data_IF_635054525948
#
_entry.id   IF_635054525948
#
_cell.length_a   1.000
_cell.length_b   1.000
_cell.length_c   1.000
_cell.angle_alpha   90.00
_cell.angle_beta   90.00
_cell.angle_gamma   90.00
#
_symmetry.space_group_name_H-M   'P 1'
#
loop_
_entity.id
_entity.type
_entity.pdbx_description
1 polymer ?
#
# COMPACT_ATOMS: atom_id res chain seq x y z
N UNK A 1 -5.79 -6.77 0.74
CA UNK A 1 -5.55 -7.64 -0.10
C UNK A 1 -4.56 -8.58 -0.07
N UNK A 2 -3.54 -7.68 0.68
CA UNK A 2 -2.26 -8.11 0.50
C UNK A 2 -1.46 -9.29 1.86
N UNK A 3 -2.37 -9.37 3.14
CA UNK A 3 -1.89 -10.38 4.32
C UNK A 3 -1.29 -11.63 3.61
N UNK A 4 -2.30 -12.54 3.18
CA UNK A 4 -2.15 -13.71 3.10
C UNK A 4 -0.97 -13.78 2.01
N UNK A 5 -0.52 -12.96 1.58
CA UNK A 5 0.83 -12.73 -0.10
C UNK A 5 2.02 -12.81 0.89
N UNK A 6 1.76 -12.09 1.53
CA UNK A 6 3.24 -11.37 2.43
C UNK A 6 3.37 -12.51 3.69
N UNK A 7 2.21 -13.58 4.26
CA UNK A 7 2.46 -14.14 4.90
C UNK A 7 3.60 -15.60 3.94
N UNK A 8 3.28 -15.52 3.08
CA UNK A 8 3.74 -16.42 2.06
C UNK A 8 5.34 -16.35 1.89
N UNK A 9 5.45 -14.81 1.94
CA UNK A 9 6.63 -14.22 1.88
C UNK A 9 7.38 -14.52 2.87
N UNK A 10 6.94 -14.57 3.85
CA UNK A 10 7.72 -15.33 5.39
C UNK A 10 8.17 -14.01 6.30
N UNK A 11 6.88 -12.52 5.27
CA UNK A 11 6.64 -11.74 6.19
C UNK A 11 5.68 -12.21 7.75
N UNK A 12 6.08 -10.64 8.50
CA UNK A 12 4.61 -10.47 9.21
C UNK A 12 3.91 -9.59 9.33
N UNK A 13 2.67 -9.41 8.61
CA UNK A 13 1.87 -8.61 7.94
C UNK A 13 0.85 -7.95 9.18
N UNK A 14 0.80 -7.03 9.47
CA UNK A 14 -0.13 -6.09 10.33
C UNK A 14 -0.80 -5.15 9.62
N UNK A 15 -2.39 -5.43 9.72
CA UNK A 15 -3.25 -4.12 8.94
C UNK A 15 -3.48 -2.74 9.53
N UNK A 16 -3.04 -2.02 9.04
CA UNK A 16 -3.10 -0.36 9.62
C UNK A 16 -3.66 0.39 8.63
N UNK A 17 -4.36 1.13 9.10
CA UNK A 17 -4.98 2.61 8.62
C UNK A 17 -3.71 3.55 7.55
N UNK A 18 -4.03 3.36 6.09
CA UNK A 18 -3.09 4.48 5.56
C UNK A 18 -2.35 5.22 6.12
N UNK A 19 -3.29 6.47 7.10
CA UNK A 19 -2.80 7.56 8.07
C UNK A 19 -1.89 6.87 8.27
N UNK A 20 -1.78 6.31 9.06
CA UNK A 20 -0.79 5.42 10.46
C UNK A 20 0.49 5.00 10.14
N UNK A 21 0.70 4.68 8.73
CA UNK A 21 1.67 3.73 7.87
C UNK A 21 2.86 4.96 7.67
N UNK A 22 2.95 6.20 7.66
CA UNK A 22 4.14 7.12 7.96
C UNK A 22 4.49 6.93 8.88
N UNK A 23 3.60 7.64 10.30
CA UNK A 23 4.35 7.20 11.82
C UNK A 23 4.93 5.82 11.71
N UNK A 24 4.04 4.83 11.97
CA UNK A 24 4.49 3.45 11.43
C UNK A 24 6.08 2.94 10.87
N UNK A 25 6.42 3.84 9.94
CA UNK A 25 7.35 3.32 9.34
C UNK A 25 8.93 4.41 10.24
N UNK A 26 8.34 5.71 10.31
CA UNK A 26 9.08 6.32 11.32
C UNK A 26 9.72 6.30 12.80
N UNK A 27 8.53 5.36 13.42
CA UNK A 27 8.66 5.05 14.49
C UNK A 27 9.28 3.40 14.97
N UNK A 28 9.38 3.12 13.39
CA UNK A 28 10.07 1.56 13.32
C UNK A 28 8.87 0.40 13.84
N UNK A 29 7.36 0.58 14.34
CA UNK A 29 6.71 0.31 14.34
C UNK A 29 5.83 -1.17 13.83
N UNK A 30 6.34 -0.61 12.27
CA UNK A 30 6.18 -1.79 10.80
C UNK A 30 7.95 -1.43 10.30
N UNK A 31 8.21 -2.51 9.51
CA UNK A 31 9.22 -2.28 8.79
C UNK A 31 9.75 -1.57 7.21
N UNK A 32 8.27 -2.17 6.49
CA UNK A 32 8.18 -1.84 5.42
C UNK A 32 6.18 -2.08 5.20
N UNK A 33 6.27 -1.01 4.00
CA UNK A 33 5.00 -1.25 3.20
C UNK A 33 5.22 -1.78 1.91
N UNK A 34 3.69 -2.16 0.96
CA UNK A 34 3.87 -2.00 -0.09
C UNK A 34 2.67 -1.04 -0.49
N UNK A 35 3.04 -0.64 -2.52
CA UNK A 35 2.15 0.75 -2.96
C UNK A 35 2.43 0.66 -4.12
N UNK A 36 2.07 1.16 -4.91
CA UNK A 36 2.18 1.66 -6.36
C UNK A 36 3.15 2.91 -6.46
N UNK A 37 4.29 3.24 -7.01
CA UNK A 37 5.18 4.37 -6.79
C UNK A 37 4.32 5.39 -6.65
N UNK A 38 3.50 6.06 -7.06
CA UNK A 38 2.70 7.02 -7.55
C UNK A 38 2.32 7.62 -5.62
N UNK A 39 1.38 6.38 -5.31
CA UNK A 39 1.22 6.18 -3.61
C UNK A 39 2.41 6.64 -2.71
N UNK A 40 3.70 5.91 -2.96
CA UNK A 40 4.82 5.71 -2.27
C UNK A 40 5.34 7.95 -2.40
N UNK A 41 5.04 8.15 -3.44
CA UNK A 41 5.48 9.33 -3.80
C UNK A 41 4.87 10.43 -2.91
N UNK A 42 3.40 10.41 -3.18
CA UNK A 42 2.31 11.12 -3.04
C UNK A 42 2.57 11.33 -1.08
N UNK A 43 2.53 10.34 -0.65
CA UNK A 43 2.74 10.15 0.59
C UNK A 43 4.09 10.24 1.18
N UNK A 44 4.99 10.41 0.84
CA UNK A 44 6.48 11.05 0.50
C UNK A 44 6.71 9.85 1.76
N UNK A 45 6.81 8.63 1.61
CA UNK A 45 7.40 7.74 2.13
C UNK A 45 8.71 7.40 2.14
N UNK A 46 9.25 8.15 1.25
CA UNK A 46 10.59 7.86 0.95
C UNK A 46 11.91 8.74 1.92
N UNK A 47 10.88 9.78 2.67
CA UNK A 47 11.00 10.32 4.09
C UNK A 47 11.72 8.88 4.74
N UNK A 48 11.31 8.31 4.97
CA UNK A 48 11.27 7.29 6.46
C UNK A 48 11.48 6.00 5.67
N UNK A 49 11.98 6.11 4.35
CA UNK A 49 12.22 4.41 3.69
C UNK A 49 13.20 4.62 3.28
N UNK A 50 14.52 3.88 3.33
CA UNK A 50 15.72 3.51 2.57
C UNK A 50 15.62 3.30 1.50
N UNK A 51 15.05 2.15 1.32
CA UNK A 51 15.16 1.31 0.24
C UNK A 51 13.71 0.86 -0.52
N UNK A 52 13.81 0.96 -1.77
CA UNK A 52 12.50 0.73 -2.72
C UNK A 52 12.61 -0.58 -3.11
N UNK A 53 11.87 -1.12 -3.59
CA UNK A 53 12.31 -2.76 -4.28
C UNK A 53 10.91 -3.45 -5.20
N UNK A 54 11.41 -2.85 -6.49
CA UNK A 54 10.62 -3.55 -7.59
C UNK A 54 10.51 -4.77 -7.89
N UNK A 55 9.29 -5.59 -7.26
CA UNK A 55 9.32 -6.95 -7.14
C UNK A 55 8.23 -7.65 -8.18
N UNK A 56 7.88 -6.47 -8.66
CA UNK A 56 6.97 -6.71 -9.62
C UNK A 56 5.70 -7.97 -9.46
N UNK A 57 5.36 -7.83 -7.88
CA UNK A 57 4.54 -9.12 -7.49
C UNK A 57 2.89 -9.13 -7.48
N UNK A 58 2.49 -7.91 -7.58
CA UNK A 58 1.77 -7.51 -8.12
C UNK A 58 0.80 -6.59 -9.16
N UNK A 59 -0.40 -6.50 -9.65
CA UNK A 59 -0.98 -5.72 -10.53
C UNK A 59 -2.29 -5.40 -10.16
N UNK A 60 -2.92 -4.01 -9.79
CA UNK A 60 -4.28 -3.81 -9.16
C UNK A 60 -4.52 -2.44 -9.70
N UNK A 61 -5.79 -2.53 -10.86
CA UNK A 61 -6.03 -1.46 -11.50
C UNK A 61 -6.83 -0.36 -10.87
N UNK A 62 -6.96 0.76 -10.97
CA UNK A 62 -7.77 1.34 -9.96
C UNK A 62 -9.11 1.43 -10.70
N UNK A 63 -10.24 0.48 -10.00
CA UNK A 63 -11.94 0.64 -10.93
C UNK A 63 -12.41 1.84 -10.43
N UNK A 64 -12.78 2.67 -11.21
CA UNK A 64 -13.79 3.74 -11.08
C UNK A 64 -15.23 3.23 -11.70
N UNK A 65 -16.06 3.43 -11.10
CA UNK A 65 -17.32 2.83 -10.59
C UNK A 65 -18.08 3.80 -10.41
N UNK A 66 -19.98 3.84 -10.83
CA UNK A 66 -20.64 4.89 -10.73
C UNK A 66 -22.00 4.38 -10.48
N UNK A 67 -22.89 4.54 -9.68
CA UNK A 67 -24.03 4.21 -9.58
C UNK A 67 -24.78 4.01 -10.92
N UNK A 68 -25.03 2.62 -11.68
CA UNK A 68 -25.88 2.47 -12.62
C UNK A 68 -26.71 3.41 -12.96
N UNK A 69 -27.94 3.25 -11.95
CA UNK A 69 -29.30 4.22 -11.73
C UNK A 69 -29.00 5.73 -12.11
N UNK A 70 -27.82 6.05 -11.41
CA UNK A 70 -27.47 7.88 -11.59
C UNK A 70 -26.20 7.80 -12.75
N UNK A 71 -26.22 7.16 -13.77
CA UNK A 71 -25.53 6.69 -15.07
C UNK A 71 -26.49 6.70 -16.06
N UNK A 72 -27.73 6.52 -16.00
CA UNK A 72 -28.32 6.03 -17.00
C UNK A 72 -29.51 6.89 -16.91
N UNK A 73 -29.61 8.11 -16.31
CA UNK A 73 -30.46 9.26 -15.80
C UNK A 73 -29.94 10.72 -16.86
#
# INVERSE_FOLDING_TARGET
>A
MNIAAFKVFGANPIPMPFAEVYTGLETRTIDAQEHPINVVWSAKFFEVQKYLSLTHHAYSPLLVVINKAKLMA
#
